data_IF_661581531513
#
_entry.id   IF_661581531513
#
_cell.length_a   1.000
_cell.length_b   1.000
_cell.length_c   1.000
_cell.angle_alpha   90.00
_cell.angle_beta   90.00
_cell.angle_gamma   90.00
#
_symmetry.space_group_name_H-M   'P 1'
#
loop_
_entity.id
_entity.type
_entity.pdbx_description
1 polymer ?
#
# COMPACT_ATOMS: atom_id res chain seq x y z
N UNK A 1 -9.44 21.43 14.15
CA UNK A 1 -10.28 19.77 14.74
C UNK A 1 -9.98 20.06 15.48
N UNK A 2 -11.65 19.84 16.43
CA UNK A 2 -11.80 19.50 17.97
C UNK A 2 -11.23 17.91 18.60
N UNK A 3 -10.56 18.20 19.48
CA UNK A 3 -10.13 16.89 20.59
C UNK A 3 -11.00 15.57 20.30
N UNK A 4 -12.13 15.99 20.44
CA UNK A 4 -13.82 15.06 20.09
C UNK A 4 -13.35 14.10 19.08
N UNK A 5 -13.25 15.30 17.62
CA UNK A 5 -12.51 14.37 16.38
C UNK A 5 -11.11 13.50 16.35
N UNK A 6 -10.16 14.26 16.55
CA UNK A 6 -9.14 13.33 17.07
C UNK A 6 -9.38 12.20 17.58
N UNK A 7 -10.01 11.98 19.40
CA UNK A 7 -10.63 10.53 19.85
C UNK A 7 -10.94 10.05 19.19
N UNK A 8 -11.94 10.23 17.85
CA UNK A 8 -12.51 9.36 16.96
C UNK A 8 -11.61 8.58 15.87
N UNK A 9 -11.05 9.49 15.46
CA UNK A 9 -9.50 8.82 14.33
C UNK A 9 -8.67 8.26 14.88
N UNK A 10 -8.12 8.49 16.34
CA UNK A 10 -7.42 7.46 16.65
C UNK A 10 -8.02 6.04 16.78
N UNK A 11 -9.15 6.47 17.19
CA UNK A 11 -10.24 5.35 17.72
C UNK A 11 -9.98 4.26 16.22
N UNK A 12 -10.59 4.58 14.98
CA UNK A 12 -10.89 4.50 14.09
C UNK A 12 -9.22 3.86 13.32
N UNK A 13 -8.14 4.19 13.35
CA UNK A 13 -6.85 3.73 13.57
C UNK A 13 -6.71 2.52 14.17
N UNK A 14 -6.93 2.69 15.36
CA UNK A 14 -6.62 1.13 16.36
C UNK A 14 -7.07 0.35 15.52
N UNK A 15 -8.67 0.04 15.42
CA UNK A 15 -9.39 -0.69 15.28
C UNK A 15 -9.42 -1.42 13.55
N UNK A 16 -9.45 -0.41 13.01
CA UNK A 16 -9.73 -0.51 11.45
C UNK A 16 -8.57 -0.41 10.86
N UNK A 17 -7.38 0.07 11.29
CA UNK A 17 -6.29 0.12 10.60
C UNK A 17 -4.81 -0.65 11.33
N UNK A 18 -4.56 -0.66 12.72
CA UNK A 18 -3.46 -0.94 12.84
C UNK A 18 -3.57 -2.57 13.71
N UNK A 19 -4.89 -2.49 14.04
CA UNK A 19 -5.13 -3.94 14.47
C UNK A 19 -5.40 -5.08 13.36
N UNK A 20 -6.30 -4.91 12.64
CA UNK A 20 -6.18 -5.48 10.85
C UNK A 20 -4.47 -5.42 10.40
N UNK A 21 -4.11 -4.78 10.65
CA UNK A 21 -2.48 -4.89 9.80
C UNK A 21 -1.95 -6.08 10.66
N UNK A 22 -1.56 -5.68 11.55
CA UNK A 22 -0.87 -7.05 12.51
C UNK A 22 -1.61 -8.34 12.16
N UNK A 23 -2.75 -8.74 12.47
CA UNK A 23 -3.41 -10.24 11.95
C UNK A 23 -3.39 -10.48 10.46
N UNK A 24 -3.56 -9.32 9.69
CA UNK A 24 -3.41 -10.03 8.16
C UNK A 24 -1.70 -10.30 8.13
N UNK A 25 -0.94 -9.48 8.41
CA UNK A 25 0.69 -9.65 9.26
C UNK A 25 1.12 -10.83 8.94
N UNK A 26 0.62 -11.30 10.37
CA UNK A 26 0.97 -12.58 10.80
C UNK A 26 0.36 -13.88 10.46
N UNK A 27 -0.73 -13.64 9.93
CA UNK A 27 -1.68 -14.85 8.71
C UNK A 27 -0.81 -14.96 7.76
N UNK A 28 -0.44 -14.13 7.01
CA UNK A 28 1.18 -13.99 5.80
C UNK A 28 1.92 -14.81 6.21
N UNK A 29 2.89 -14.62 7.24
CA UNK A 29 4.21 -15.31 7.98
C UNK A 29 3.24 -16.51 7.93
N UNK A 30 2.75 -17.03 8.58
CA UNK A 30 1.52 -18.56 8.96
C UNK A 30 1.40 -19.31 7.73
N UNK A 31 0.76 -18.49 6.71
CA UNK A 31 0.87 -19.61 5.42
C UNK A 31 1.42 -19.67 4.75
N UNK A 32 2.58 -18.49 4.98
CA UNK A 32 3.89 -18.95 3.94
C UNK A 32 4.02 -19.82 3.85
N UNK A 33 4.33 -19.99 2.40
CA UNK A 33 5.11 -21.53 1.92
C UNK A 33 6.51 -21.45 0.99
N UNK A 34 7.71 -22.00 1.67
CA UNK A 34 8.80 -22.13 0.58
C UNK A 34 8.62 -21.70 -0.91
N UNK A 35 8.00 -22.73 -1.16
CA UNK A 35 7.68 -22.86 -3.00
C UNK A 35 6.77 -22.22 -3.51
N UNK A 36 6.18 -21.78 -2.54
CA UNK A 36 5.40 -20.03 -3.45
C UNK A 36 6.09 -19.16 -3.64
N UNK A 37 7.04 -19.03 -2.41
CA UNK A 37 7.81 -17.46 -2.44
C UNK A 37 9.17 -17.73 -3.60
N UNK A 38 9.76 -18.99 -3.68
CA UNK A 38 10.63 -19.12 -4.34
C UNK A 38 10.33 -18.61 -6.17
N UNK A 39 9.04 -18.93 -6.23
CA UNK A 39 8.46 -18.33 -7.37
C UNK A 39 8.19 -17.13 -8.32
N UNK A 40 8.42 -16.43 -7.08
CA UNK A 40 8.24 -14.93 -7.05
C UNK A 40 9.48 -14.31 -6.88
N UNK A 41 10.62 -14.50 -6.71
CA UNK A 41 11.99 -14.24 -6.21
C UNK A 41 12.96 -14.21 -7.35
N UNK A 42 14.01 -13.43 -7.83
CA UNK A 42 15.29 -13.72 -8.31
C UNK A 42 15.90 -14.21 -7.85
N UNK A 43 16.04 -15.70 -8.14
CA UNK A 43 17.61 -16.23 -8.04
C UNK A 43 18.49 -15.76 -8.00
N UNK A 44 18.76 -15.08 -9.40
CA UNK A 44 20.19 -14.55 -9.95
C UNK A 44 20.40 -12.94 -9.19
N UNK A 45 19.56 -12.44 -9.25
CA UNK A 45 19.60 -11.09 -7.44
C UNK A 45 20.05 -11.71 -6.29
N UNK A 46 20.20 -12.69 -5.96
CA UNK A 46 20.49 -13.15 -5.03
C UNK A 46 21.69 -13.88 -4.74
N UNK A 47 22.09 -14.47 -5.88
CA UNK A 47 23.72 -15.08 -5.72
C UNK A 47 24.35 -13.82 -6.37
N UNK A 48 23.72 -12.97 -7.13
CA UNK A 48 24.48 -11.46 -7.22
C UNK A 48 25.37 -11.00 -6.10
N UNK A 49 23.90 -10.99 -4.71
CA UNK A 49 24.45 -10.26 -3.24
C UNK A 49 25.68 -11.10 -2.66
N UNK A 50 25.94 -12.36 -3.09
CA UNK A 50 27.26 -13.43 -2.56
C UNK A 50 26.58 -13.95 -1.34
N UNK A 51 25.12 -14.47 -1.30
CA UNK A 51 24.46 -14.55 -0.23
C UNK A 51 25.18 -16.44 -0.54
N UNK A 52 25.58 -16.93 0.98
CA UNK A 52 26.09 -18.56 0.89
C UNK A 52 25.37 -18.93 2.13
N UNK A 53 24.90 -17.70 3.04
CA UNK A 53 23.88 -19.32 3.99
C UNK A 53 22.60 -19.27 3.58
N UNK A 54 22.00 -20.62 3.71
CA UNK A 54 20.95 -21.24 3.84
C UNK A 54 19.92 -20.10 4.25
N UNK A 55 19.94 -20.09 5.48
CA UNK A 55 19.22 -19.11 6.37
C UNK A 55 19.12 -17.56 5.88
N UNK A 56 19.59 -17.00 5.41
CA UNK A 56 20.22 -15.15 5.37
C UNK A 56 19.76 -15.53 3.67
N UNK A 57 20.03 -16.18 3.07
CA UNK A 57 19.20 -16.52 1.87
C UNK A 57 17.00 -16.47 2.23
N UNK A 58 17.23 -17.38 2.55
CA UNK A 58 15.47 -17.78 3.18
C UNK A 58 14.80 -16.38 3.67
N UNK A 59 15.94 -16.08 4.83
CA UNK A 59 15.48 -14.50 5.52
C UNK A 59 15.55 -13.51 4.63
N UNK A 60 16.30 -13.25 3.85
CA UNK A 60 15.94 -12.20 2.86
C UNK A 60 14.84 -11.80 2.04
N UNK A 61 14.66 -13.78 1.49
CA UNK A 61 13.55 -13.93 0.68
C UNK A 61 11.94 -13.94 1.93
N UNK A 62 12.09 -13.74 2.48
CA UNK A 62 10.80 -14.05 3.67
C UNK A 62 10.73 -12.12 4.00
N UNK A 63 12.12 -10.90 4.27
CA UNK A 63 12.01 -10.07 4.16
C UNK A 63 11.21 -9.49 3.08
N UNK A 64 12.10 -9.54 1.78
CA UNK A 64 10.99 -8.88 0.61
C UNK A 64 10.03 -9.80 0.26
N UNK A 65 9.36 -10.49 0.91
CA UNK A 65 7.70 -10.80 0.51
C UNK A 65 6.98 -9.97 1.68
N UNK A 66 7.56 -9.98 2.97
CA UNK A 66 6.90 -9.27 4.15
C UNK A 66 7.01 -7.52 3.67
N UNK A 67 7.85 -7.25 3.46
CA UNK A 67 7.99 -5.72 2.87
C UNK A 67 6.96 -5.21 1.75
N UNK A 68 6.53 -5.91 0.48
CA UNK A 68 6.30 -5.55 -0.17
C UNK A 68 4.38 -5.97 0.13
N UNK A 69 4.16 -6.74 0.86
CA UNK A 69 2.80 -7.55 1.42
C UNK A 69 2.32 -6.05 2.48
N UNK A 70 3.17 -5.82 3.19
CA UNK A 70 3.05 -4.72 4.32
C UNK A 70 2.71 -3.63 3.45
N UNK A 71 2.91 -3.00 2.37
CA UNK A 71 3.06 -2.13 1.66
C UNK A 71 1.66 -1.72 1.07
N UNK A 72 0.95 -2.78 0.67
CA UNK A 72 -0.40 -3.21 -0.22
C UNK A 72 -1.45 -2.97 1.29
N UNK A 73 -0.92 -3.97 2.07
CA UNK A 73 -2.09 -4.14 3.59
C UNK A 73 -2.16 -2.63 3.71
N UNK A 74 -1.17 -1.86 4.40
CA UNK A 74 -1.34 -0.80 4.87
C UNK A 74 -2.07 0.66 3.86
N UNK A 75 -1.54 0.42 2.29
CA UNK A 75 -1.69 1.89 1.38
C UNK A 75 -3.64 1.51 1.52
N UNK A 76 -4.27 -0.05 1.45
CA UNK A 76 -5.78 -0.11 1.79
C UNK A 76 -6.61 0.36 3.11
N UNK A 77 -5.60 0.00 4.22
CA UNK A 77 -6.09 0.40 5.26
C UNK A 77 -5.94 1.60 5.00
N UNK A 78 -5.01 2.46 5.13
CA UNK A 78 -4.77 3.95 4.95
C UNK A 78 -6.24 4.82 3.67
N UNK A 79 -6.26 4.02 2.86
CA UNK A 79 -7.22 4.48 1.82
C UNK A 79 -8.98 4.54 2.36
N UNK A 80 -9.10 3.27 3.37
CA UNK A 80 -10.23 2.99 4.10
C UNK A 80 -10.36 4.52 5.25
N UNK A 81 -9.20 4.76 6.02
CA UNK A 81 -8.94 5.68 6.43
C UNK A 81 -9.46 7.04 6.42
N UNK A 82 -8.95 7.38 4.66
CA UNK A 82 -8.82 8.66 4.03
C UNK A 82 -10.17 8.83 4.05
N UNK A 83 -10.78 8.14 3.22
CA UNK A 83 -12.52 8.04 2.98
C UNK A 83 -13.38 8.31 4.54
N UNK A 84 -13.11 7.60 5.43
CA UNK A 84 -13.51 7.60 6.56
C UNK A 84 -13.83 9.61 7.39
N UNK A 85 -12.45 9.66 6.99
CA UNK A 85 -12.00 11.01 7.34
C UNK A 85 -13.07 12.27 6.64
N UNK A 86 -12.71 11.95 5.90
CA UNK A 86 -13.44 12.83 4.11
C UNK A 86 -15.31 12.64 4.70
N UNK A 87 -15.76 11.12 4.76
CA UNK A 87 -17.05 10.86 5.00
C UNK A 87 -18.11 11.67 6.47
N UNK A 88 -17.06 11.95 7.60
CA UNK A 88 -17.63 12.59 8.71
C UNK A 88 -17.35 14.11 8.58
N UNK A 89 -16.81 14.72 7.15
CA UNK A 89 -16.51 16.10 7.13
C UNK A 89 -17.41 16.81 6.10
N UNK A 90 -17.15 16.10 4.74
CA UNK A 90 -17.75 16.43 3.95
C UNK A 90 -19.18 15.28 3.13
N UNK A 91 -19.38 14.08 3.84
CA UNK A 91 -20.31 13.38 3.75
C UNK A 91 -19.39 12.63 2.23
N UNK A 92 -18.27 12.24 2.03
CA UNK A 92 -17.36 11.13 1.28
C UNK A 92 -17.87 10.18 1.27
N UNK A 93 -17.85 9.76 0.28
CA UNK A 93 -18.27 7.96 -0.31
C UNK A 93 -17.47 7.54 -0.92
N UNK A 94 -17.33 5.82 -0.53
CA UNK A 94 -16.28 5.26 -1.41
C UNK A 94 -16.73 4.98 -3.32
N UNK A 95 -16.02 5.46 -4.17
CA UNK A 95 -16.87 5.15 -5.51
C UNK A 95 -16.75 4.42 -6.14
N UNK A 96 -17.51 3.39 -7.22
CA UNK A 96 -17.46 2.41 -8.25
C UNK A 96 -16.99 2.49 -9.42
N UNK A 97 -16.61 3.68 -9.90
CA UNK A 97 -15.58 4.31 -11.08
C UNK A 97 -14.27 3.66 -11.07
N UNK A 98 -13.66 3.38 -11.75
CA UNK A 98 -12.45 3.16 -12.19
C UNK A 98 -11.29 4.26 -11.61
N UNK A 99 -9.88 3.69 -10.91
CA UNK A 99 -9.35 4.96 -10.60
C UNK A 99 -9.86 5.80 -9.65
N UNK A 100 -10.97 5.58 -9.03
CA UNK A 100 -11.46 7.19 -8.37
C UNK A 100 -11.84 6.12 -7.22
N UNK A 101 -11.33 5.95 -5.82
CA UNK A 101 -11.59 5.67 -4.51
C UNK A 101 -12.07 6.14 -3.59
N UNK A 102 -12.18 7.77 -3.75
CA UNK A 102 -13.39 8.89 -3.17
C UNK A 102 -13.97 9.84 -3.75
N UNK A 103 -15.33 10.23 -3.33
CA UNK A 103 -16.58 10.76 -4.08
C UNK A 103 -16.55 12.09 -2.93
N UNK A 104 -16.75 13.33 -3.00
CA UNK A 104 -17.29 14.13 -1.87
C UNK A 104 -17.38 15.85 -2.75
N UNK A 105 -18.27 16.39 -1.81
CA UNK A 105 -18.86 18.00 -2.43
C UNK A 105 -18.67 18.79 -1.65
N UNK A 106 -17.67 19.77 -1.45
CA UNK A 106 -16.99 20.90 -0.93
C UNK A 106 -16.99 22.27 -1.57
N UNK A 107 -17.57 23.48 -1.23
CA UNK A 107 -17.76 24.21 -1.49
C UNK A 107 -18.61 24.67 -2.92
N UNK A 108 -19.55 24.21 -3.87
CA UNK A 108 -20.06 23.82 -5.06
C UNK A 108 -18.56 23.43 -5.94
N UNK A 109 -17.90 22.89 -5.62
CA UNK A 109 -17.24 21.97 -6.46
C UNK A 109 -17.39 20.00 -5.75
N UNK A 110 -17.57 19.15 -6.85
CA UNK A 110 -17.36 17.78 -6.76
C UNK A 110 -16.05 17.21 -7.14
N UNK A 111 -15.79 16.93 -6.24
CA UNK A 111 -14.33 16.07 -6.09
C UNK A 111 -14.22 14.50 -6.44
N UNK A 112 -13.82 13.94 -7.37
CA UNK A 112 -13.14 12.40 -7.57
C UNK A 112 -11.32 12.65 -7.17
N UNK A 113 -11.34 11.38 -6.45
CA UNK A 113 -10.03 11.45 -5.74
C UNK A 113 -9.62 9.83 -6.08
N UNK A 114 -8.15 10.00 -6.81
CA UNK A 114 -7.81 8.19 -7.09
C UNK A 114 -6.53 8.55 -5.67
N UNK A 115 -6.67 7.45 -4.39
CA UNK A 115 -6.02 7.30 -3.48
C UNK A 115 -4.84 6.32 -4.12
N UNK A 116 -3.57 6.98 -3.60
CA UNK A 116 -2.38 6.06 -4.17
C UNK A 116 -1.51 6.24 -2.81
N UNK A 117 -0.66 5.44 -2.62
CA UNK A 117 0.56 5.42 -1.42
C UNK A 117 1.55 6.69 -1.29
N UNK A 118 2.20 6.89 -2.37
CA UNK A 118 2.76 7.72 -2.58
C UNK A 118 3.10 8.33 -4.18
N UNK A 119 4.17 9.70 -3.82
CA UNK A 119 3.73 10.24 -5.23
C UNK A 119 4.71 9.26 -6.80
N UNK A 120 5.32 8.13 -6.54
CA UNK A 120 5.72 7.44 -7.39
C UNK A 120 5.36 6.16 -7.71
N UNK A 121 3.62 6.43 -7.62
CA UNK A 121 3.27 5.03 -7.49
C UNK A 121 2.65 4.23 -8.57
N UNK A 122 3.24 4.43 -9.96
CA UNK A 122 3.40 4.19 -11.36
C UNK A 122 3.94 4.61 -12.13
N UNK A 123 4.11 3.68 -13.55
CA UNK A 123 4.93 4.44 -14.14
C UNK A 123 3.97 5.29 -15.67
N UNK A 124 4.41 5.78 -16.75
CA UNK A 124 3.68 6.44 -17.46
C UNK A 124 2.10 5.76 -17.87
N UNK A 125 2.60 4.35 -18.21
CA UNK A 125 1.11 3.47 -18.81
C UNK A 125 0.22 3.79 -17.73
N UNK A 126 0.63 3.84 -16.79
CA UNK A 126 -0.46 3.78 -15.14
C UNK A 126 -1.27 4.87 -15.04
N UNK A 127 0.13 6.00 -15.07
CA UNK A 127 -0.71 7.57 -15.37
C UNK A 127 -1.62 7.73 -16.19
N UNK A 128 -1.33 7.22 -17.44
CA UNK A 128 -2.10 7.69 -18.17
C UNK A 128 -3.66 7.09 -18.75
N UNK A 129 -3.34 5.82 -18.43
CA UNK A 129 -4.91 5.07 -17.65
C UNK A 129 -5.77 5.51 -16.37
N UNK A 130 -5.00 6.23 -15.60
CA UNK A 130 -5.58 7.15 -14.30
C UNK A 130 -6.57 8.48 -15.35
N UNK A 131 -5.60 8.85 -16.11
CA UNK A 131 -6.36 10.22 -16.37
C UNK A 131 -7.30 9.68 -17.34
N UNK A 132 -7.34 9.25 -18.15
CA UNK A 132 -8.58 8.44 -18.96
C UNK A 132 -9.67 8.08 -18.34
N UNK A 133 -9.40 7.49 -16.77
CA UNK A 133 -10.50 7.10 -15.96
C UNK A 133 -11.17 8.12 -15.47
N UNK A 134 -10.24 9.11 -15.10
CA UNK A 134 -10.71 10.17 -14.56
C UNK A 134 -11.86 10.77 -15.47
N UNK A 135 -11.46 11.51 -16.84
CA UNK A 135 -12.03 11.73 -17.68
C UNK A 135 -13.51 10.52 -18.07
N UNK A 136 -13.56 9.97 -17.93
CA UNK A 136 -14.40 9.07 -18.24
C UNK A 136 -15.61 9.38 -16.86
N UNK A 137 -15.07 9.26 -15.55
CA UNK A 137 -15.95 9.39 -14.63
C UNK A 137 -16.59 10.16 -14.68
N UNK A 138 -15.75 11.59 -14.95
CA UNK A 138 -16.33 13.52 -15.27
C UNK A 138 -17.58 12.94 -16.08
N UNK A 139 -17.63 12.40 -17.07
CA UNK A 139 -18.49 12.35 -17.95
C UNK A 139 -19.99 11.37 -17.46
N UNK A 140 -19.82 9.96 -16.86
CA UNK A 140 -20.57 9.44 -16.04
C UNK A 140 -21.20 10.11 -15.11
N UNK A 141 -20.57 10.72 -14.23
CA UNK A 141 -21.08 12.22 -13.25
C UNK A 141 -22.07 13.18 -13.74
N UNK A 142 -22.14 13.54 -14.41
CA UNK A 142 -22.56 14.70 -15.43
C UNK A 142 -23.51 14.00 -16.51
N UNK A 143 -23.95 12.77 -16.45
CA UNK A 143 -24.41 11.52 -17.12
C UNK A 143 -25.91 11.41 -16.01
N UNK A 144 -25.17 11.22 -14.58
CA UNK A 144 -26.13 10.73 -13.64
C UNK A 144 -26.61 12.69 -12.20
N UNK A 145 -26.47 13.44 -13.50
CA UNK A 145 -26.48 14.38 -13.22
C UNK A 145 -26.24 15.41 -11.88
N UNK A 146 -24.67 14.98 -11.89
CA UNK A 146 -23.99 16.02 -11.35
C UNK A 146 -23.75 17.37 -12.14
N UNK A 147 -24.10 18.37 -11.49
CA UNK A 147 -24.11 19.93 -12.14
C UNK A 147 -23.15 20.67 -11.88
N UNK A 148 -22.63 20.08 -10.39
CA UNK A 148 -21.66 20.88 -10.00
C UNK A 148 -19.80 20.89 -11.15
N UNK A 149 -19.11 21.48 -11.03
CA UNK A 149 -17.68 21.65 -11.28
C UNK A 149 -17.19 20.38 -10.58
N UNK A 150 -16.41 19.28 -11.78
CA UNK A 150 -15.95 17.85 -11.32
C UNK A 150 -14.70 18.29 -11.16
N UNK A 151 -13.82 18.26 -10.24
CA UNK A 151 -12.41 18.44 -9.49
C UNK A 151 -11.84 16.95 -9.87
N UNK A 152 -10.81 16.45 -10.51
CA UNK A 152 -10.00 15.27 -10.39
C UNK A 152 -8.87 15.67 -9.74
N UNK A 153 -8.31 14.58 -8.62
CA UNK A 153 -7.40 14.82 -7.53
C UNK A 153 -6.71 13.08 -7.80
N UNK A 154 -5.56 13.29 -7.38
CA UNK A 154 -4.41 11.94 -7.20
C UNK A 154 -4.17 12.17 -5.89
N UNK A 155 -4.53 11.94 -4.65
CA UNK A 155 -4.15 11.66 -3.26
C UNK A 155 -2.98 10.85 -3.28
N UNK A 156 -1.91 11.33 -2.14
CA UNK A 156 -0.95 10.79 -2.13
C UNK A 156 -0.51 10.74 -0.81
N UNK A 157 -1.04 9.55 -0.03
CA UNK A 157 -0.78 9.41 1.37
C UNK A 157 0.13 10.28 2.02
N UNK A 158 1.66 10.06 1.52
CA UNK A 158 3.30 10.41 2.09
C UNK A 158 3.44 10.67 0.81
N UNK A 159 4.75 11.57 0.85
CA UNK A 159 5.36 12.07 0.24
C UNK A 159 5.57 14.00 -0.09
N UNK A 160 6.46 14.56 -1.01
CA UNK A 160 5.66 16.09 -1.23
C UNK A 160 5.66 15.74 -3.01
N UNK A 161 4.62 17.05 -3.64
CA UNK A 161 4.68 17.54 -5.01
C UNK A 161 4.58 19.38 -5.20
N UNK A 162 5.72 19.15 -5.13
CA UNK A 162 5.96 21.14 -6.04
C UNK A 162 5.09 21.77 -7.17
N UNK A 163 4.51 20.68 -7.20
CA UNK A 163 3.87 21.31 -8.49
C UNK A 163 2.38 20.46 -8.99
N UNK A 164 1.53 20.71 -7.87
CA UNK A 164 0.06 19.67 -7.60
C UNK A 164 -0.84 19.90 -9.30
N UNK A 165 -0.79 20.77 -9.94
CA UNK A 165 -1.46 20.89 -11.00
C UNK A 165 -0.31 20.18 -12.32
N UNK A 166 -1.33 18.83 -12.77
CA UNK A 166 -0.52 18.07 -13.45
C UNK A 166 -1.61 17.78 -14.74
N UNK A 167 -0.91 19.42 -15.65
CA UNK A 167 -1.70 19.59 -16.56
C UNK A 167 -1.19 18.68 -18.14
N UNK A 168 -2.48 19.10 -19.23
CA UNK A 168 -2.66 18.11 -20.25
C UNK A 168 -3.17 18.73 -20.86
N UNK A 169 -3.02 18.16 -22.54
CA UNK A 169 -3.76 19.02 -23.74
C UNK A 169 -4.86 18.93 -23.79
N UNK A 170 -5.41 17.46 -23.32
CA UNK A 170 -7.09 17.34 -23.25
C UNK A 170 -6.97 17.83 -22.05
N UNK A 171 -7.78 19.37 -21.48
CA UNK A 171 -8.51 19.58 -20.62
C UNK A 171 -9.29 18.49 -19.39
N UNK A 172 -9.79 17.66 -19.39
CA UNK A 172 -10.90 16.76 -19.21
C UNK A 172 -9.16 16.01 -18.26
N UNK A 173 -8.20 15.65 -18.99
CA UNK A 173 -7.12 14.63 -18.15
C UNK A 173 -6.53 15.21 -17.24
N UNK A 174 -7.32 16.67 -16.96
CA UNK A 174 -5.71 17.46 -16.47
C UNK A 174 -6.37 17.04 -14.64
N UNK A 175 -5.97 17.17 -13.73
CA UNK A 175 -6.06 16.42 -12.87
C UNK A 175 -4.88 17.40 -11.40
N UNK A 176 -5.17 17.28 -9.96
CA UNK A 176 -4.37 17.75 -8.96
C UNK A 176 -3.54 16.67 -8.26
N UNK A 177 -2.25 16.75 -8.57
CA UNK A 177 -1.92 15.98 -7.27
C UNK A 177 -1.71 16.52 -6.07
N UNK A 178 -2.22 15.95 -4.68
CA UNK A 178 -2.25 16.17 -3.47
C UNK A 178 -1.15 15.30 -2.80
N UNK A 179 -0.16 15.54 -2.04
CA UNK A 179 0.64 14.46 -1.44
C UNK A 179 0.69 15.19 -0.27
N UNK A 180 1.00 14.36 1.17
CA UNK A 180 1.15 13.94 2.29
C UNK A 180 0.69 15.24 3.21
N UNK A 181 1.21 15.69 3.77
CA UNK A 181 0.22 17.58 4.73
C UNK A 181 -0.75 17.80 3.83
N UNK A 182 -0.60 17.66 2.34
CA UNK A 182 -1.79 18.36 1.60
C UNK A 182 -2.75 18.04 1.40
N UNK A 183 -2.37 16.49 1.37
CA UNK A 183 -3.75 15.31 0.40
C UNK A 183 -4.14 15.33 2.01
N UNK A 184 -3.95 15.32 3.24
CA UNK A 184 -4.45 14.80 4.47
C UNK A 184 -5.17 16.12 4.90
N UNK A 185 -4.48 17.39 4.56
CA UNK A 185 -5.50 18.69 5.02
C UNK A 185 -6.33 18.69 3.30
N UNK A 186 -6.41 18.30 2.55
CA UNK A 186 -7.36 18.57 1.74
C UNK A 186 -8.79 17.89 1.96
N UNK A 187 -8.69 16.91 2.44
CA UNK A 187 -9.69 15.47 3.04
C UNK A 187 -10.06 16.11 4.04
N UNK A 188 -9.35 16.83 5.10
CA UNK A 188 -9.98 17.10 6.79
C UNK A 188 -10.09 18.95 6.90
N UNK A 189 -9.62 19.42 6.38
CA UNK A 189 -9.33 20.74 6.35
C UNK A 189 -8.29 20.85 8.17
N UNK A 190 -7.72 19.94 7.98
CA UNK A 190 -6.77 19.89 9.28
C UNK A 190 -5.17 19.76 8.94
N UNK A 191 -4.42 20.83 8.71
CA UNK A 191 -2.59 20.42 8.54
C UNK A 191 -1.94 19.59 9.46
N UNK A 192 -2.70 19.30 10.69
CA UNK A 192 -1.91 18.73 11.55
C UNK A 192 -1.93 17.41 10.98
N UNK A 193 -3.22 16.58 10.63
CA UNK A 193 -3.99 15.08 10.65
C UNK A 193 -2.64 14.53 10.62
N UNK A 194 -1.87 14.78 9.43
CA UNK A 194 -0.99 13.67 8.59
C UNK A 194 0.11 13.40 10.06
N UNK A 195 0.22 14.41 11.09
CA UNK A 195 1.42 13.73 12.06
C UNK A 195 0.80 12.81 12.99
N UNK A 196 -0.99 13.66 12.84
CA UNK A 196 -1.76 13.11 14.66
C UNK A 196 -1.70 11.45 13.85
N UNK A 197 -1.78 11.07 12.57
CA UNK A 197 -1.83 9.49 12.25
C UNK A 197 -0.91 8.28 12.98
N UNK A 198 0.32 8.92 13.52
CA UNK A 198 1.51 8.28 13.58
C UNK A 198 1.07 7.76 15.30
N UNK A 199 0.23 8.72 16.26
CA UNK A 199 0.10 8.29 17.52
C UNK A 199 -0.67 7.40 18.06
N UNK A 200 -1.64 6.51 17.18
CA UNK A 200 -1.91 5.46 17.33
C UNK A 200 -1.51 4.41 17.18
N UNK A 201 -0.34 4.33 16.12
CA UNK A 201 0.78 3.67 15.60
C UNK A 201 1.57 3.19 16.81
N UNK A 202 2.20 4.38 17.55
CA UNK A 202 3.88 3.75 18.08
C UNK A 202 2.79 3.22 19.60
N UNK A 203 1.65 3.80 19.73
CA UNK A 203 1.29 2.96 21.10
C UNK A 203 0.66 1.51 21.20
N UNK A 204 0.36 1.22 20.22
CA UNK A 204 0.04 -0.24 19.78
C UNK A 204 0.90 -0.97 19.14
N UNK A 205 1.85 -0.72 18.26
CA UNK A 205 3.50 -1.39 17.83
C UNK A 205 4.32 -2.57 18.96
N UNK A 206 4.46 -1.44 20.14
CA UNK A 206 5.19 -2.53 21.13
C UNK A 206 4.63 -3.08 21.73
N UNK A 207 3.32 -3.42 21.91
CA UNK A 207 2.53 -4.52 21.99
C UNK A 207 2.51 -5.54 21.10
N UNK A 208 2.85 -5.53 20.11
CA UNK A 208 2.32 -6.68 19.30
C UNK A 208 3.43 -7.12 18.52
N UNK A 209 4.72 -6.87 18.74
CA UNK A 209 6.32 -7.24 18.55
C UNK A 209 6.25 -8.66 19.04
N UNK A 210 6.27 -9.31 20.48
CA UNK A 210 6.69 -10.17 20.88
C UNK A 210 6.06 -11.88 20.01
N UNK A 211 4.79 -11.74 19.71
CA UNK A 211 4.22 -12.60 19.64
C UNK A 211 4.58 -12.82 17.64
N UNK A 212 4.87 -11.73 16.92
CA UNK A 212 5.22 -11.74 15.62
C UNK A 212 6.40 -12.19 15.38
N UNK A 213 7.36 -11.43 16.40
CA UNK A 213 9.06 -12.09 16.72
C UNK A 213 9.13 -13.66 16.66
N UNK A 214 8.34 -14.62 17.57
CA UNK A 214 8.40 -15.57 17.74
C UNK A 214 7.65 -16.26 16.60
N UNK A 215 7.06 -16.18 16.06
CA UNK A 215 5.90 -16.49 14.51
C UNK A 215 7.14 -16.57 12.99
N UNK A 216 7.66 -15.27 13.19
CA UNK A 216 8.63 -15.27 12.61
C UNK A 216 10.33 -16.14 12.06
N UNK A 217 10.68 -16.08 13.61
CA UNK A 217 11.58 -16.61 13.62
C UNK A 217 11.63 -18.33 13.62
N UNK A 218 10.50 -18.50 14.36
CA UNK A 218 9.95 -20.23 13.90
C UNK A 218 9.59 -20.52 12.15
N UNK A 219 9.03 -19.72 11.16
CA UNK A 219 8.86 -19.73 10.18
C UNK A 219 10.41 -19.59 9.53
N UNK A 220 11.28 -18.78 9.57
CA UNK A 220 12.52 -18.90 9.10
C UNK A 220 13.03 -20.28 9.23
N UNK A 221 12.89 -20.87 10.46
CA UNK A 221 13.68 -22.08 10.37
C UNK A 221 13.24 -23.03 10.09
N UNK A 222 11.96 -23.22 9.96
CA UNK A 222 10.96 -24.06 9.27
C UNK A 222 11.06 -24.41 7.67
N UNK A 223 11.49 -23.15 6.91
CA UNK A 223 12.03 -22.46 5.93
C UNK A 223 13.42 -23.50 5.89
N UNK A 224 14.19 -22.68 6.16
CA UNK A 224 15.41 -23.19 5.91
C UNK A 224 15.62 -24.88 6.02
N UNK A 225 14.77 -25.28 6.75
CA UNK A 225 15.44 -26.82 7.17
C UNK A 225 14.57 -27.62 5.75
N UNK A 226 13.58 -26.85 5.70
CA UNK A 226 12.79 -27.27 3.89
C UNK A 226 13.75 -27.04 2.87
N UNK A 227 14.51 -25.71 2.80
CA UNK A 227 15.55 -25.23 1.97
C UNK A 227 16.43 -26.11 1.62
N UNK A 228 17.22 -26.54 3.41
CA UNK A 228 18.47 -26.84 3.57
C UNK A 228 18.45 -28.51 2.88
N UNK A 229 17.02 -29.09 3.05
CA UNK A 229 16.96 -30.74 2.39
C UNK A 229 16.68 -30.72 0.87
N UNK A 230 16.26 -29.27 0.46
CA UNK A 230 15.87 -29.39 -0.85
C UNK A 230 16.63 -28.95 -1.59
N UNK A 231 17.72 -27.93 -1.69
CA UNK A 231 18.52 -26.92 -2.53
C UNK A 231 20.52 -26.75 -1.89
N UNK A 232 20.77 -28.26 -1.67
CA UNK A 232 21.85 -27.81 -1.08
C UNK A 232 22.91 -28.91 -1.09
N UNK A 233 23.68 -28.73 -1.77
CA UNK A 233 24.96 -29.61 -2.30
C UNK A 233 25.75 -30.78 -0.90
N UNK A 234 26.09 -31.50 -1.69
CA UNK A 234 26.48 -32.49 -0.53
C UNK A 234 27.89 -31.85 0.27
N UNK A 235 28.44 -30.95 -0.14
CA UNK A 235 29.66 -30.10 0.46
C UNK A 235 29.10 -28.99 1.46
N UNK A 236 27.56 -28.67 0.99
CA UNK A 236 27.37 -28.12 2.43
C UNK A 236 26.49 -26.51 1.48
N UNK A 237 26.81 -26.61 0.10
CA UNK A 237 27.06 -25.29 -0.44
C UNK A 237 25.62 -24.59 -0.99
N UNK A 238 24.59 -24.17 -1.26
CA UNK A 238 23.70 -23.44 -1.70
C UNK A 238 24.10 -24.21 -3.37
N UNK A 239 22.55 -25.14 -4.00
CA UNK A 239 22.54 -25.58 -5.25
C UNK A 239 22.11 -24.22 -6.15
N UNK A 240 22.44 -23.72 -6.16
CA UNK A 240 22.17 -22.43 -7.13
C UNK A 240 21.65 -23.05 -8.65
N UNK A 241 22.06 -24.21 -9.24
CA UNK A 241 21.73 -24.87 -10.21
C UNK A 241 20.05 -25.06 -10.17
N UNK A 242 20.25 -26.10 -9.28
CA UNK A 242 19.17 -26.93 -8.86
C UNK A 242 17.62 -25.95 -8.23
N UNK A 243 17.97 -24.97 -7.95
CA UNK A 243 17.21 -23.60 -7.60
C UNK A 243 16.80 -22.91 -9.09
N UNK A 244 17.80 -22.58 -9.71
CA UNK A 244 17.32 -21.61 -10.98
C UNK A 244 16.54 -22.75 -11.41
N UNK A 245 16.43 -24.41 -12.12
CA UNK A 245 16.53 -25.09 -12.51
C UNK A 245 14.63 -24.85 -11.71
N UNK A 246 14.58 -25.18 -10.83
CA UNK A 246 13.63 -25.61 -10.16
C UNK A 246 11.97 -23.42 -10.13
N UNK A 247 12.72 -22.83 -10.54
CA UNK A 247 11.92 -21.66 -10.51
C UNK A 247 12.01 -21.25 -12.05
N UNK A 248 13.30 -21.34 -13.19
CA UNK A 248 12.73 -21.18 -14.10
C UNK A 248 12.80 -22.39 -15.37
N UNK A 249 13.43 -23.23 -15.22
CA UNK A 249 13.20 -24.54 -16.18
C UNK A 249 11.63 -24.75 -16.60
N UNK A 250 11.55 -24.92 -18.31
CA UNK A 250 10.52 -24.86 -18.50
C UNK A 250 9.77 -26.53 -18.21
N UNK A 251 8.60 -26.43 -17.91
CA UNK A 251 7.94 -27.44 -17.85
C UNK A 251 8.24 -28.77 -18.93
#
# INVERSE_FOLDING_TARGET
MTASQYRRYYKYLAEHVITPFYHIRLEAIRSLKLSDILKRKNPYLFKAKNIELAGDLVKGIVDAFLSSHEETIFGNLLEGFAIYVSGNLYGGVKSELKSVDLEFARDGVYYIVGIKSGTNWGNSDQINRMRDNFKLAKKILQERGTKNKIVAVNGCIYGKDRSPLKKHVDPDKQYYKYAGQEFWHFISGDDNLYREIITPIDKEARQKDEAFKKVYAAKINEMTQEFTANFMTLDNQIDWLKLIDYVSKRD
#
